data_IF_540091229133
#
_entry.id   IF_540091229133
#
_cell.length_a   1.000
_cell.length_b   1.000
_cell.length_c   1.000
_cell.angle_alpha   90.00
_cell.angle_beta   90.00
_cell.angle_gamma   90.00
#
_symmetry.space_group_name_H-M   'P 1'
#
loop_
_entity.id
_entity.type
_entity.pdbx_description
1 polymer ?
#
# COMPACT_ATOMS: atom_id res chain seq x y z
N UNK A 1 -35.15 17.80 -8.33
CA UNK A 1 -34.46 16.30 -8.88
C UNK A 1 -33.24 15.98 -9.32
N UNK A 2 -32.30 16.80 -9.09
CA UNK A 2 -30.88 16.76 -9.52
C UNK A 2 -30.14 15.94 -8.61
N UNK A 3 -30.22 15.38 -7.47
CA UNK A 3 -29.47 14.15 -6.53
C UNK A 3 -29.50 12.68 -6.75
N UNK A 4 -30.94 12.41 -7.32
CA UNK A 4 -30.94 10.80 -7.53
C UNK A 4 -30.46 10.56 -8.92
N UNK A 5 -29.89 11.57 -9.79
CA UNK A 5 -29.14 11.04 -11.13
C UNK A 5 -27.52 10.33 -10.57
N UNK A 6 -27.07 11.77 -9.80
CA UNK A 6 -25.13 11.66 -9.17
C UNK A 6 -25.18 10.23 -8.91
N UNK A 7 -25.91 9.69 -7.96
CA UNK A 7 -25.88 8.31 -7.27
C UNK A 7 -25.90 7.24 -8.28
N UNK A 8 -27.17 7.12 -8.84
CA UNK A 8 -27.25 6.38 -10.12
C UNK A 8 -25.80 6.33 -11.07
N UNK A 9 -25.47 7.43 -11.50
CA UNK A 9 -24.19 7.40 -12.26
C UNK A 9 -23.17 7.08 -11.39
N UNK A 10 -23.01 7.14 -10.73
CA UNK A 10 -21.55 6.73 -9.63
C UNK A 10 -21.64 5.50 -9.35
N UNK A 11 -22.34 4.59 -8.92
CA UNK A 11 -22.64 3.48 -9.45
C UNK A 11 -22.64 3.02 -10.26
N UNK A 12 -22.85 3.28 -11.65
CA UNK A 12 -23.01 2.99 -13.24
C UNK A 12 -21.26 2.90 -13.65
N UNK A 13 -20.48 4.58 -13.17
CA UNK A 13 -19.10 4.43 -13.52
C UNK A 13 -18.50 3.72 -12.55
N UNK A 14 -18.34 3.46 -10.98
CA UNK A 14 -17.97 2.45 -10.46
C UNK A 14 -18.09 1.11 -10.96
N UNK A 15 -19.61 0.49 -11.58
CA UNK A 15 -20.29 -0.70 -11.97
C UNK A 15 -18.44 -0.94 -13.79
N UNK A 16 -18.92 -0.16 -14.01
CA UNK A 16 -17.60 -0.21 -15.25
C UNK A 16 -16.41 -0.28 -14.97
N UNK A 17 -16.14 0.89 -13.64
CA UNK A 17 -14.22 0.59 -13.30
C UNK A 17 -14.15 -0.77 -12.47
N UNK A 18 -15.29 -1.64 -12.06
CA UNK A 18 -14.92 -2.81 -11.04
C UNK A 18 -14.76 -3.85 -12.60
N UNK A 19 -15.63 -3.78 -13.20
CA UNK A 19 -15.75 -4.43 -14.49
C UNK A 19 -13.89 -4.36 -15.24
N UNK A 20 -13.27 -2.80 -14.90
CA UNK A 20 -11.98 -2.77 -14.86
C UNK A 20 -11.22 -3.32 -13.83
N UNK A 21 -11.27 -3.69 -12.54
CA UNK A 21 -10.89 -4.32 -11.56
C UNK A 21 -11.07 -5.87 -11.43
N UNK A 22 -12.28 -6.40 -12.21
CA UNK A 22 -12.36 -7.80 -12.59
C UNK A 22 -11.42 -8.58 -13.30
N UNK A 23 -10.42 -7.62 -14.19
CA UNK A 23 -9.10 -8.28 -14.86
C UNK A 23 -8.17 -8.28 -13.91
N UNK A 24 -7.94 -7.59 -12.74
CA UNK A 24 -6.93 -7.37 -11.75
C UNK A 24 -7.19 -8.49 -11.06
N UNK A 25 -8.45 -8.86 -10.64
CA UNK A 25 -8.95 -10.37 -9.95
C UNK A 25 -8.83 -11.50 -11.03
N UNK A 26 -9.33 -11.27 -11.82
CA UNK A 26 -8.96 -12.26 -13.46
C UNK A 26 -7.27 -12.83 -13.51
N UNK A 27 -6.40 -12.00 -12.67
CA UNK A 27 -4.65 -12.57 -13.09
C UNK A 27 -4.57 -13.34 -11.64
N UNK A 28 -5.16 -13.34 -10.66
CA UNK A 28 -4.84 -13.70 -9.45
C UNK A 28 -5.93 -15.33 -9.39
N UNK A 29 -6.58 -15.65 -10.20
CA UNK A 29 -7.36 -16.68 -10.44
C UNK A 29 -7.24 -17.00 -11.79
N UNK A 30 -5.62 -17.67 -11.86
CA UNK A 30 -5.13 -19.35 -13.07
C UNK A 30 -4.17 -20.28 -12.62
N UNK A 31 -4.88 -20.82 -11.27
CA UNK A 31 -4.57 -22.25 -11.63
C UNK A 31 -5.83 -22.62 -9.86
N UNK A 32 -6.55 -23.71 -10.26
CA UNK A 32 -6.65 -24.63 -10.63
C UNK A 32 -7.42 -25.57 -9.48
N UNK A 33 -8.97 -25.28 -9.62
CA UNK A 33 -9.69 -26.26 -8.69
C UNK A 33 -9.66 -27.49 -9.09
N UNK A 34 -9.79 -28.38 -7.95
CA UNK A 34 -10.04 -30.32 -7.92
C UNK A 34 -10.21 -30.49 -6.87
N UNK A 35 -11.23 -31.29 -6.40
CA UNK A 35 -11.25 -31.64 -5.15
C UNK A 35 -10.74 -33.23 -4.94
N UNK A 36 -11.06 -33.40 -4.12
CA UNK A 36 -12.36 -34.02 -3.32
C UNK A 36 -12.16 -34.56 -1.91
N UNK A 37 -12.61 -34.32 -1.24
CA UNK A 37 -13.54 -35.19 0.50
C UNK A 37 -12.58 -35.85 1.07
N UNK A 38 -12.25 -36.11 2.42
CA UNK A 38 -12.84 -37.45 3.07
C UNK A 38 -12.84 -36.61 4.46
N UNK A 39 -13.95 -37.25 5.20
CA UNK A 39 -14.43 -36.92 6.65
C UNK A 39 -13.19 -37.97 7.70
N UNK A 40 -13.46 -37.26 8.53
CA UNK A 40 -12.82 -38.33 10.13
C UNK A 40 -12.83 -36.98 11.31
N UNK A 41 -13.42 -37.59 12.24
CA UNK A 41 -13.93 -37.28 13.45
C UNK A 41 -12.62 -37.33 14.47
N UNK A 42 -13.17 -36.91 15.93
CA UNK A 42 -12.33 -36.66 16.61
C UNK A 42 -12.63 -35.27 17.92
N UNK A 43 -13.17 -36.11 19.03
CA UNK A 43 -13.25 -35.01 20.50
C UNK A 43 -12.01 -34.45 20.83
N UNK A 44 -11.39 -33.68 21.67
CA UNK A 44 -11.12 -33.30 22.55
C UNK A 44 -11.36 -32.06 23.50
N UNK A 45 -11.73 -31.91 24.87
CA UNK A 45 -11.48 -30.97 26.21
C UNK A 45 -10.28 -29.99 26.08
N UNK A 46 -11.15 -28.62 26.52
CA UNK A 46 -10.10 -27.81 27.03
C UNK A 46 -9.85 -26.56 27.71
N UNK A 47 -11.07 -26.39 28.29
CA UNK A 47 -11.09 -24.92 29.17
C UNK A 47 -10.06 -24.23 29.84
N UNK A 48 -9.13 -22.94 29.31
CA UNK A 48 -8.47 -22.57 29.89
C UNK A 48 -8.61 -20.61 29.41
N UNK A 49 -9.41 -20.29 30.37
CA UNK A 49 -9.30 -18.69 30.52
C UNK A 49 -8.40 -18.21 30.94
N UNK A 50 -7.25 -17.70 30.41
CA UNK A 50 -6.71 -16.46 30.30
C UNK A 50 -6.74 -14.76 30.76
N UNK A 51 -6.97 -14.39 31.59
CA UNK A 51 -6.78 -13.04 31.55
C UNK A 51 -5.58 -12.02 31.41
N UNK A 52 -5.56 -11.57 30.44
CA UNK A 52 -4.48 -10.45 29.77
C UNK A 52 -4.64 -9.08 29.23
N UNK A 53 -5.62 -8.82 29.91
CA UNK A 53 -5.64 -6.52 29.61
C UNK A 53 -5.67 -6.27 30.98
N UNK A 54 -4.62 -5.75 30.94
CA UNK A 54 -4.41 -4.09 31.62
C UNK A 54 -2.91 -3.48 31.01
N UNK A 55 -2.06 -4.44 31.29
CA UNK A 55 -0.30 -3.70 30.56
C UNK A 55 -0.24 -3.82 29.50
N UNK A 56 -1.45 -3.73 28.28
CA UNK A 56 -1.92 -2.71 27.29
C UNK A 56 -1.80 -1.79 27.15
N UNK A 57 -2.45 -1.44 27.60
CA UNK A 57 -3.25 -0.17 27.64
C UNK A 57 -2.46 1.28 28.60
N UNK A 58 -1.80 0.63 28.87
CA UNK A 58 0.02 1.44 29.96
C UNK A 58 0.67 1.85 28.61
N UNK A 59 1.15 0.81 27.34
CA UNK A 59 1.90 1.16 26.85
C UNK A 59 1.29 2.33 25.96
N UNK A 60 0.07 2.52 25.65
CA UNK A 60 -0.45 2.83 24.41
C UNK A 60 -0.14 4.53 24.86
N UNK A 61 -0.33 5.11 26.11
CA UNK A 61 0.38 6.37 27.19
C UNK A 61 1.82 6.71 27.20
N UNK A 62 2.40 5.26 26.92
CA UNK A 62 4.30 5.40 26.59
C UNK A 62 4.48 6.25 25.24
N UNK A 63 3.55 5.42 24.27
CA UNK A 63 4.02 5.52 22.48
C UNK A 63 3.54 7.06 21.98
N UNK A 64 2.74 7.60 23.01
CA UNK A 64 2.29 9.06 23.00
C UNK A 64 3.59 9.88 23.49
N UNK A 65 3.93 9.83 24.24
CA UNK A 65 4.82 10.53 25.02
C UNK A 65 6.32 10.59 24.07
N UNK A 66 6.62 9.25 23.44
CA UNK A 66 7.58 8.90 22.57
C UNK A 66 7.52 10.18 21.60
N UNK A 67 6.87 10.21 20.81
CA UNK A 67 5.92 11.51 19.69
C UNK A 67 6.71 12.43 20.16
N UNK A 68 6.54 12.95 21.67
CA UNK A 68 7.60 14.07 21.91
C UNK A 68 9.46 14.14 21.79
N UNK A 69 9.51 12.97 21.89
CA UNK A 69 11.10 12.33 22.27
C UNK A 69 11.83 12.62 20.66
N UNK A 70 10.79 12.27 19.59
CA UNK A 70 10.92 11.71 18.20
C UNK A 70 11.88 13.18 17.80
N UNK A 71 11.14 14.71 18.45
CA UNK A 71 12.07 16.04 17.51
C UNK A 71 13.11 16.47 18.85
N UNK A 72 13.73 15.93 19.92
CA UNK A 72 14.46 15.92 20.64
C UNK A 72 15.83 15.03 20.79
N UNK A 73 15.64 14.21 20.21
CA UNK A 73 16.91 12.87 19.33
C UNK A 73 17.99 13.67 18.43
N UNK A 74 17.78 15.27 17.68
CA UNK A 74 17.38 15.40 16.26
C UNK A 74 19.18 15.66 15.79
N UNK A 75 20.06 15.60 17.14
CA UNK A 75 21.48 15.94 17.06
C UNK A 75 22.59 14.86 17.21
N UNK A 76 22.64 13.95 16.62
CA UNK A 76 23.50 13.11 16.68
C UNK A 76 23.67 11.89 15.25
N UNK A 77 24.83 12.03 14.47
CA UNK A 77 25.06 11.74 13.41
C UNK A 77 24.22 11.99 12.12
N UNK A 78 24.88 12.78 11.24
CA UNK A 78 24.23 13.24 10.36
C UNK A 78 23.76 12.34 8.86
N UNK A 79 22.43 11.53 9.07
CA UNK A 79 22.12 10.53 7.96
C UNK A 79 21.19 11.19 6.87
N UNK A 80 21.36 11.10 5.59
CA UNK A 80 19.90 12.56 4.85
C UNK A 80 18.40 11.90 5.14
N UNK A 81 17.93 13.21 5.46
CA UNK A 81 16.24 13.03 5.60
C UNK A 81 15.41 13.14 4.52
N UNK A 82 16.29 13.63 3.49
CA UNK A 82 15.50 13.88 2.51
C UNK A 82 14.93 12.31 1.37
N UNK A 83 15.31 11.36 1.90
CA UNK A 83 14.37 10.28 1.37
C UNK A 83 12.80 10.02 2.06
N UNK A 84 12.99 10.11 2.88
CA UNK A 84 12.17 10.07 4.38
C UNK A 84 11.03 10.95 3.63
N UNK A 85 11.13 12.31 3.31
CA UNK A 85 10.40 13.37 3.18
C UNK A 85 10.02 13.35 1.67
N UNK A 86 10.50 12.61 0.76
CA UNK A 86 9.92 11.67 -0.51
C UNK A 86 8.84 10.84 -0.31
N UNK A 87 9.08 9.99 1.04
CA UNK A 87 7.99 9.11 0.92
C UNK A 87 6.65 9.77 1.42
N UNK A 88 6.69 10.67 2.52
CA UNK A 88 6.00 11.20 3.06
C UNK A 88 5.18 12.61 2.30
N UNK A 89 5.66 13.10 1.21
CA UNK A 89 5.23 14.13 -0.19
C UNK A 89 4.71 12.93 -0.90
N UNK A 90 4.86 11.90 -1.68
CA UNK A 90 4.38 11.22 -2.47
C UNK A 90 3.35 10.67 -1.39
N UNK A 91 2.91 10.42 -0.28
CA UNK A 91 1.99 9.66 0.54
C UNK A 91 0.89 10.88 0.62
N UNK A 92 1.41 12.35 0.65
CA UNK A 92 0.57 13.53 0.99
C UNK A 92 -0.07 13.69 -0.41
N UNK A 93 0.58 13.23 -1.75
CA UNK A 93 0.29 13.62 -3.15
C UNK A 93 -1.02 12.98 -3.36
N UNK A 94 -0.55 11.57 -2.83
CA UNK A 94 -1.58 10.00 -3.76
C UNK A 94 -3.09 10.73 -2.24
N UNK A 95 -2.92 10.89 -1.48
CA UNK A 95 -4.37 10.94 -0.56
C UNK A 95 -5.01 12.47 -0.83
N UNK A 96 -4.35 13.76 -1.30
CA UNK A 96 -4.74 14.54 -2.07
C UNK A 96 -5.04 14.98 -3.18
N UNK A 97 -4.93 14.15 -4.19
CA UNK A 97 -5.35 13.46 -5.69
C UNK A 97 -6.66 12.38 -5.55
N UNK A 98 -6.41 11.66 -4.17
CA UNK A 98 -8.01 10.63 -3.85
C UNK A 98 -8.72 11.69 -3.66
N UNK A 99 -8.74 13.01 -2.88
CA UNK A 99 -9.42 12.99 -1.96
C UNK A 99 -10.12 14.70 -3.23
N UNK A 100 -9.40 15.15 -3.79
CA UNK A 100 -9.68 16.12 -4.90
C UNK A 100 -10.70 15.29 -5.81
N UNK A 101 -10.46 13.84 -6.28
CA UNK A 101 -10.92 12.94 -7.05
C UNK A 101 -12.73 12.45 -6.78
N UNK A 102 -12.19 12.43 -5.19
CA UNK A 102 -14.04 11.86 -4.92
C UNK A 102 -15.08 13.03 -4.82
N UNK A 103 -14.17 14.16 -4.53
CA UNK A 103 -14.85 15.67 -4.12
C UNK A 103 -15.58 15.89 -5.85
N UNK A 104 -14.61 16.05 -6.96
CA UNK A 104 -14.63 16.38 -8.18
C UNK A 104 -15.46 15.29 -9.01
N UNK A 105 -15.31 13.99 -8.66
CA UNK A 105 -15.92 13.04 -9.67
C UNK A 105 -17.19 13.68 -10.33
N UNK A 106 -17.99 14.48 -9.18
CA UNK A 106 -19.65 14.06 -9.92
C UNK A 106 -19.90 15.57 -11.13
N UNK A 107 -18.51 16.52 -10.89
CA UNK A 107 -19.43 17.81 -11.87
C UNK A 107 -19.36 17.43 -13.35
N UNK A 108 -18.51 16.78 -14.51
CA UNK A 108 -19.01 15.94 -15.05
C UNK A 108 -18.20 14.75 -15.68
N UNK A 109 -19.27 14.43 -16.99
CA UNK A 109 -18.39 12.67 -17.74
C UNK A 109 -17.01 12.93 -17.77
N UNK A 110 -16.49 14.03 -18.57
CA UNK A 110 -14.89 14.50 -18.84
C UNK A 110 -14.18 14.55 -17.27
N UNK A 111 -14.55 15.48 -16.67
CA UNK A 111 -14.09 15.79 -15.45
C UNK A 111 -13.81 14.14 -14.61
N UNK A 112 -15.39 14.00 -14.33
CA UNK A 112 -14.85 11.95 -13.96
C UNK A 112 -13.90 11.32 -14.28
N UNK A 113 -13.78 11.15 -15.79
CA UNK A 113 -12.93 10.39 -16.66
C UNK A 113 -11.52 10.71 -15.65
N UNK A 114 -11.46 12.31 -15.96
CA UNK A 114 -9.85 12.55 -15.61
C UNK A 114 -9.32 12.57 -14.17
N UNK A 115 -10.20 12.97 -13.29
CA UNK A 115 -9.89 12.49 -11.97
C UNK A 115 -9.87 11.21 -11.25
N UNK A 116 -10.42 10.05 -11.87
CA UNK A 116 -10.25 8.65 -11.62
C UNK A 116 -8.85 8.29 -11.95
N UNK A 117 -8.44 8.96 -12.99
CA UNK A 117 -7.32 8.79 -13.92
C UNK A 117 -5.67 9.38 -12.29
N UNK A 118 -6.78 10.44 -12.20
CA UNK A 118 -5.63 11.01 -11.31
C UNK A 118 -5.27 10.35 -9.93
N UNK A 119 -6.08 10.05 -9.37
CA UNK A 119 -6.55 8.82 -8.44
C UNK A 119 -5.75 7.92 -8.39
N UNK A 120 -5.89 7.26 -9.59
CA UNK A 120 -4.71 5.94 -10.22
C UNK A 120 -2.71 5.87 -9.99
N UNK A 121 -2.85 7.68 -10.82
CA UNK A 121 -1.03 7.84 -10.88
C UNK A 121 -1.26 8.57 -9.35
N UNK A 122 -1.52 8.58 -8.44
CA UNK A 122 -1.68 9.41 -7.23
C UNK A 122 -1.20 7.71 -6.57
N UNK A 123 -1.30 6.82 -6.48
CA UNK A 123 -1.35 5.37 -6.27
C UNK A 123 0.03 4.87 -6.64
N UNK A 124 0.50 5.40 -8.38
CA UNK A 124 1.25 5.16 -8.54
C UNK A 124 2.93 6.12 -7.69
N UNK A 125 2.32 6.97 -7.91
CA UNK A 125 3.47 7.87 -7.09
C UNK A 125 3.37 7.55 -5.89
N UNK A 126 3.06 7.09 -5.10
CA UNK A 126 3.02 6.47 -3.39
C UNK A 126 3.69 5.64 -3.38
N UNK A 127 3.48 4.56 -4.84
CA UNK A 127 4.13 3.64 -4.52
C UNK A 127 6.05 3.74 -5.30
N UNK A 128 6.41 4.60 -5.99
CA UNK A 128 7.39 5.43 -6.33
C UNK A 128 8.02 5.85 -4.77
N UNK A 129 7.20 6.65 -4.57
CA UNK A 129 7.87 7.06 -3.52
C UNK A 129 8.44 6.52 -1.83
N UNK A 130 7.14 5.38 -1.79
CA UNK A 130 7.74 4.34 -0.73
C UNK A 130 8.69 3.46 -1.26
N UNK A 131 9.21 3.55 -1.97
CA UNK A 131 10.64 2.88 -2.09
C UNK A 131 12.19 3.60 -1.74
N UNK A 132 11.79 4.74 -2.07
CA UNK A 132 12.93 5.47 -2.21
C UNK A 132 13.65 5.53 -0.68
N UNK A 133 13.17 5.68 0.59
CA UNK A 133 13.92 5.94 1.72
C UNK A 133 14.16 4.32 2.09
N UNK A 134 13.56 2.88 2.04
CA UNK A 134 14.07 1.87 2.38
C UNK A 134 15.08 0.87 1.92
N UNK A 135 15.40 1.73 0.29
CA UNK A 135 16.37 1.38 -0.18
C UNK A 135 17.64 1.87 -0.16
N UNK A 136 17.12 3.19 0.00
CA UNK A 136 18.03 4.10 0.29
C UNK A 136 18.99 3.83 1.61
N UNK A 137 18.52 3.83 2.99
CA UNK A 137 19.05 3.46 3.96
C UNK A 137 19.46 2.49 4.27
N UNK A 138 18.94 1.01 3.66
CA UNK A 138 19.53 -0.44 3.34
C UNK A 138 20.75 -0.73 3.04
N UNK A 139 20.60 0.04 1.60
CA UNK A 139 21.78 -0.11 0.98
C UNK A 139 22.47 0.89 1.00
N UNK A 140 22.85 1.82 1.94
CA UNK A 140 23.78 3.04 1.78
C UNK A 140 24.98 2.46 1.44
N UNK A 141 25.41 1.16 1.34
CA UNK A 141 26.67 1.27 1.59
C UNK A 141 26.94 0.25 0.24
N UNK A 142 25.99 0.28 -0.08
CA UNK A 142 26.25 -0.78 -2.07
C UNK A 142 25.55 -0.05 -2.93
N UNK A 143 26.07 0.86 -3.53
CA UNK A 143 25.86 2.23 -4.56
C UNK A 143 25.10 1.63 -5.57
N UNK A 144 25.46 0.37 -6.32
CA UNK A 144 25.14 -0.14 -7.37
C UNK A 144 23.84 -0.46 -6.74
N UNK A 145 23.85 -1.55 -6.20
CA UNK A 145 22.51 -2.19 -5.74
C UNK A 145 21.49 -0.75 -5.40
N UNK A 146 21.43 0.08 -4.78
CA UNK A 146 20.79 1.03 -4.37
C UNK A 146 20.55 2.10 -5.98
N UNK A 147 21.47 2.33 -6.73
CA UNK A 147 20.88 2.92 -7.49
C UNK A 147 20.18 2.32 -8.47
N UNK A 148 20.40 0.78 -9.04
CA UNK A 148 19.57 -0.19 -10.06
C UNK A 148 18.02 -0.14 -9.41
N UNK A 149 17.91 -0.46 -8.17
CA UNK A 149 16.61 -0.48 -7.55
C UNK A 149 15.72 1.01 -7.79
N UNK A 150 16.56 1.95 -7.66
CA UNK A 150 15.71 3.20 -7.37
C UNK A 150 15.48 3.62 -8.82
N UNK A 151 16.62 3.67 -9.89
CA UNK A 151 16.08 3.89 -11.26
C UNK A 151 14.88 2.80 -11.99
N UNK A 152 15.00 1.76 -11.87
CA UNK A 152 14.35 0.72 -12.30
C UNK A 152 12.64 1.30 -11.30
N UNK A 153 12.21 1.04 -10.37
CA UNK A 153 11.26 1.38 -9.53
C UNK A 153 11.07 3.23 -10.19
N UNK A 154 11.52 4.00 -10.76
CA UNK A 154 11.44 4.97 -10.89
C UNK A 154 10.86 5.70 -12.54
N UNK A 155 11.36 4.45 -13.37
CA UNK A 155 11.42 4.03 -14.41
C UNK A 155 9.60 3.11 -15.10
N UNK A 156 9.43 2.63 -13.84
CA UNK A 156 8.11 1.78 -14.05
C UNK A 156 6.95 2.91 -13.54
N UNK A 157 7.81 3.46 -12.68
CA UNK A 157 6.62 4.55 -12.31
C UNK A 157 6.22 5.93 -13.02
N UNK A 158 7.24 6.36 -13.96
CA UNK A 158 6.63 6.96 -14.79
C UNK A 158 6.31 6.37 -15.97
N UNK A 159 6.20 5.53 -16.30
CA UNK A 159 5.70 4.93 -17.55
C UNK A 159 4.68 4.49 -17.02
N UNK A 160 3.99 3.81 -15.86
CA UNK A 160 2.81 3.53 -15.58
C UNK A 160 2.12 5.20 -15.23
N UNK A 161 2.70 6.01 -14.71
CA UNK A 161 1.71 7.43 -15.10
C UNK A 161 1.63 8.04 -16.55
N UNK A 162 2.61 8.05 -17.40
CA UNK A 162 2.00 8.27 -18.40
C UNK A 162 0.99 7.26 -18.85
N UNK A 163 1.21 6.13 -18.82
CA UNK A 163 -0.10 5.58 -18.97
C UNK A 163 -1.46 5.87 -18.72
N UNK A 164 -1.71 6.29 -17.56
CA UNK A 164 -2.61 6.67 -17.06
C UNK A 164 -3.05 7.83 -17.00
N UNK A 165 -2.16 9.00 -17.79
CA UNK A 165 -2.27 10.32 -17.82
C UNK A 165 -2.83 10.93 -19.22
N UNK A 166 -2.14 9.97 -20.12
CA UNK A 166 -1.82 9.93 -21.65
C UNK A 166 -3.38 9.60 -22.39
N UNK A 167 -4.46 10.11 -23.12
CA UNK A 167 -5.29 9.77 -23.84
C UNK A 167 -5.05 8.47 -24.75
N UNK A 168 -4.18 8.81 -25.68
CA UNK A 168 -3.21 8.04 -26.36
C UNK A 168 -3.41 6.23 -25.82
N UNK A 169 -2.89 5.91 -24.44
CA UNK A 169 -2.97 5.06 -23.56
C UNK A 169 -3.64 4.61 -23.00
N UNK A 170 -5.03 5.41 -23.07
CA UNK A 170 -6.05 4.97 -21.80
C UNK A 170 -7.12 4.04 -22.81
N UNK A 171 -6.92 3.59 -24.22
CA UNK A 171 -7.72 2.78 -24.60
C UNK A 171 -7.52 1.51 -24.08
N UNK A 172 -9.02 0.44 -24.28
CA UNK A 172 -8.95 -0.61 -23.45
C UNK A 172 -8.57 -1.61 -24.13
N UNK A 173 -7.34 -1.71 -25.01
CA UNK A 173 -6.53 -2.78 -25.58
C UNK A 173 -5.18 -2.34 -24.74
N UNK A 174 -4.29 -0.95 -23.91
CA UNK A 174 -3.50 -0.87 -23.19
C UNK A 174 -3.98 -1.39 -21.81
N UNK A 175 -5.23 -1.92 -21.55
CA UNK A 175 -5.41 -2.08 -20.07
C UNK A 175 -4.63 -3.78 -19.33
N UNK A 176 -4.59 -4.93 -20.39
CA UNK A 176 -3.00 -5.76 -19.34
C UNK A 176 -1.45 -5.16 -19.45
N UNK A 177 -1.46 -4.19 -20.32
CA UNK A 177 -0.01 -3.42 -20.17
C UNK A 177 -0.28 -2.54 -18.90
N UNK A 178 -0.88 -1.91 -18.92
CA UNK A 178 -1.04 -1.18 -17.17
C UNK A 178 -1.19 -1.77 -16.10
N UNK A 179 -2.24 -3.24 -16.30
CA UNK A 179 -2.59 -4.28 -14.93
C UNK A 179 -0.91 -4.81 -15.01
N UNK A 180 -0.33 -5.23 -15.74
CA UNK A 180 1.03 -5.72 -15.69
C UNK A 180 1.87 -4.78 -15.23
N UNK A 181 1.82 -3.45 -15.76
CA UNK A 181 3.14 -2.26 -15.07
C UNK A 181 3.00 -1.93 -13.68
N UNK A 182 1.27 -2.21 -13.04
CA UNK A 182 1.30 -2.13 -11.19
C UNK A 182 1.88 -3.45 -10.80
N UNK A 183 1.29 -4.50 -11.38
CA UNK A 183 2.06 -5.75 -10.95
C UNK A 183 3.27 -5.83 -10.55
N UNK A 184 4.31 -5.76 -11.93
CA UNK A 184 5.78 -5.85 -12.17
C UNK A 184 6.16 -4.64 -10.79
N UNK A 185 5.67 -3.29 -10.42
CA UNK A 185 5.92 -2.20 -9.60
C UNK A 185 5.63 -2.89 -8.30
N UNK A 186 4.99 -3.52 -7.85
CA UNK A 186 4.11 -4.45 -7.02
C UNK A 186 4.87 -5.05 -6.22
N UNK A 187 5.41 -5.84 -7.33
CA UNK A 187 6.33 -7.50 -6.88
C UNK A 187 8.03 -6.84 -7.16
N UNK A 188 8.36 -6.12 -7.76
CA UNK A 188 9.87 -5.55 -7.93
C UNK A 188 10.01 -5.56 -6.51
N UNK A 189 9.73 -5.02 -5.15
CA UNK A 189 9.66 -4.73 -3.72
C UNK A 189 10.26 -5.90 -3.22
N UNK A 190 10.22 -7.26 -4.01
CA UNK A 190 10.20 -8.36 -3.48
C UNK A 190 12.00 -8.72 -3.99
N UNK A 191 12.32 -8.03 -4.71
CA UNK A 191 13.73 -8.72 -4.77
C UNK A 191 14.70 -8.01 -4.22
N UNK A 192 14.67 -6.26 -3.36
CA UNK A 192 15.36 -5.70 -2.67
C UNK A 192 14.87 -6.23 -1.79
N UNK A 193 13.99 -6.46 -1.24
CA UNK A 193 13.85 -7.01 0.24
C UNK A 193 14.56 -8.40 0.50
N UNK A 194 14.61 -9.38 -0.52
CA UNK A 194 15.39 -10.85 -0.20
C UNK A 194 17.13 -10.42 -0.13
N UNK A 195 16.91 -9.17 -1.36
CA UNK A 195 18.94 -8.78 -1.51
C UNK A 195 18.72 -8.64 -0.17
N UNK A 196 18.38 -7.45 0.67
CA UNK A 196 18.45 -6.91 2.07
C UNK A 196 18.52 -7.29 3.05
N UNK A 197 17.75 -8.55 2.77
CA UNK A 197 18.23 -9.60 4.20
C UNK A 197 19.25 -10.96 3.83
N UNK A 198 19.46 -10.34 2.63
CA UNK A 198 20.79 -11.93 2.61
C UNK A 198 21.87 -10.61 3.26
N UNK A 199 21.92 -9.32 2.19
CA UNK A 199 23.44 -8.92 2.39
C UNK A 199 23.21 -8.19 3.88
N UNK A 200 22.34 -7.97 4.68
CA UNK A 200 22.52 -7.84 5.81
C UNK A 200 22.28 -8.50 7.22
N UNK A 201 22.53 -10.04 6.42
CA UNK A 201 21.87 -11.18 7.73
C UNK A 201 22.97 -10.65 9.47
N UNK A 202 21.91 -11.37 10.08
CA UNK A 202 22.12 -11.67 11.45
C UNK A 202 21.71 -9.79 12.00
N UNK A 203 21.23 -9.10 11.29
CA UNK A 203 20.95 -7.73 12.03
C UNK A 203 19.34 -7.50 12.17
N UNK A 204 18.80 -7.83 13.27
CA UNK A 204 17.82 -7.71 13.93
C UNK A 204 16.81 -6.69 13.68
N UNK A 205 17.25 -5.79 13.36
CA UNK A 205 16.19 -4.76 12.72
C UNK A 205 15.56 -4.52 11.42
N UNK A 206 16.36 -5.53 10.26
CA UNK A 206 16.33 -6.11 9.01
C UNK A 206 15.36 -6.69 9.14
N UNK A 207 15.09 -7.93 10.19
CA UNK A 207 14.11 -8.67 10.19
C UNK A 207 12.77 -8.14 10.81
N UNK A 208 12.90 -7.06 12.00
CA UNK A 208 11.72 -6.41 11.76
C UNK A 208 11.36 -5.35 11.05
N UNK A 209 11.71 -5.34 10.36
CA UNK A 209 11.61 -3.99 9.18
C UNK A 209 10.72 -4.76 8.43
N UNK A 210 11.83 -6.04 7.79
CA UNK A 210 10.68 -7.20 6.90
C UNK A 210 9.69 -7.52 7.60
N UNK A 211 9.43 -8.13 8.56
CA UNK A 211 8.03 -8.31 9.02
C UNK A 211 7.10 -7.44 8.54
N UNK A 212 7.33 -5.80 9.08
CA UNK A 212 6.29 -4.54 9.09
C UNK A 212 5.97 -4.31 7.67
N UNK A 213 6.94 -5.01 6.64
CA UNK A 213 6.88 -4.80 4.85
C UNK A 213 5.90 -5.82 4.70
N UNK A 214 5.85 -7.35 5.21
CA UNK A 214 4.62 -8.21 4.76
C UNK A 214 3.97 -8.20 5.74
N UNK A 215 3.41 -7.49 6.90
CA UNK A 215 2.21 -6.83 7.30
C UNK A 215 1.73 -5.82 6.59
N UNK A 216 2.45 -5.00 5.61
CA UNK A 216 1.77 -3.95 4.82
C UNK A 216 1.13 -4.92 3.69
N UNK A 217 1.86 -5.56 3.19
CA UNK A 217 1.53 -6.16 1.89
C UNK A 217 0.12 -7.22 2.18
N UNK A 218 0.07 -7.89 3.84
CA UNK A 218 -1.43 -8.18 3.89
C UNK A 218 -1.92 -7.51 4.10
N UNK A 219 -1.82 -5.96 4.76
CA UNK A 219 -3.00 -4.93 4.32
C UNK A 219 -3.70 -4.45 3.61
N UNK A 220 -2.76 -4.26 2.40
CA UNK A 220 -3.01 -3.90 1.14
C UNK A 220 -3.48 -5.00 0.33
N UNK A 221 -3.38 -6.44 0.40
CA UNK A 221 -3.54 -7.69 0.14
C UNK A 221 -5.60 -7.52 0.55
N UNK A 222 -5.86 -6.91 1.71
CA UNK A 222 -7.12 -7.26 2.73
C UNK A 222 -7.81 -5.78 1.92
N UNK A 223 -7.03 -5.20 1.55
CA UNK A 223 -8.26 -3.65 1.19
C UNK A 223 -8.24 -4.00 -0.07
N UNK A 224 -7.36 -4.58 -0.72
CA UNK A 224 -7.55 -4.91 -2.27
C UNK A 224 -8.99 -5.91 -1.96
N UNK A 225 -9.09 -6.82 -1.25
CA UNK A 225 -10.03 -7.49 -1.71
C UNK A 225 -11.48 -6.82 -1.04
N UNK A 226 -11.81 -6.66 -0.29
CA UNK A 226 -12.87 -5.09 -0.09
C UNK A 226 -13.42 -4.55 -0.88
N UNK A 227 -12.44 -3.75 -1.78
CA UNK A 227 -12.23 -3.13 -2.72
C UNK A 227 -13.28 -4.13 -4.13
N UNK A 228 -12.31 -5.24 -4.34
CA UNK A 228 -12.79 -6.23 -5.56
C UNK A 228 -14.22 -7.22 -5.19
N UNK A 229 -14.17 -7.13 -3.88
CA UNK A 229 -15.14 -8.14 -3.79
C UNK A 229 -16.74 -7.05 -3.40
N UNK A 230 -16.17 -6.09 -3.15
CA UNK A 230 -17.66 -5.01 -2.92
C UNK A 230 -18.48 -5.36 -1.61
N UNK A 231 -17.44 -6.45 -1.02
CA UNK A 231 -17.90 -6.54 0.42
C UNK A 231 -17.72 -5.25 1.64
N UNK A 232 -18.99 -4.52 2.91
CA UNK A 232 -20.12 -5.52 3.10
C UNK A 232 -21.12 -5.07 2.16
N UNK A 233 -21.49 -3.84 1.33
CA UNK A 233 -22.43 -3.62 0.66
C UNK A 233 -23.52 -4.80 -0.84
N UNK A 234 -22.12 -5.39 -0.74
CA UNK A 234 -22.91 -6.94 -1.60
C UNK A 234 -23.35 -7.71 -1.25
N UNK A 235 -23.61 -7.85 0.40
CA UNK A 235 -24.72 -8.22 1.46
C UNK A 235 -25.37 -7.72 1.36
N UNK A 236 -25.92 -6.37 2.02
CA UNK A 236 -26.96 -5.37 2.12
C UNK A 236 -26.92 -3.90 1.14
N UNK A 237 -27.66 -4.08 0.00
CA UNK A 237 -27.73 -3.11 -0.56
C UNK A 237 -28.45 -1.60 -0.05
N UNK A 238 -28.36 -0.80 -0.03
CA UNK A 238 -28.80 0.48 0.36
C UNK A 238 -28.28 0.81 1.94
N UNK A 239 -27.71 -0.11 2.69
CA UNK A 239 -27.17 -0.35 3.73
C UNK A 239 -26.36 0.14 4.28
N UNK A 240 -25.00 0.45 3.45
CA UNK A 240 -23.21 0.91 3.61
C UNK A 240 -23.49 2.27 3.03
N UNK A 241 -24.83 2.95 1.82
CA UNK A 241 -24.70 4.06 0.90
C UNK A 241 -23.91 5.27 1.66
N UNK A 242 -24.16 5.51 2.89
CA UNK A 242 -23.19 6.32 3.13
C UNK A 242 -21.99 6.06 4.08
N UNK A 243 -21.73 5.30 4.78
CA UNK A 243 -20.85 5.07 5.65
C UNK A 243 -20.67 3.05 5.81
N UNK A 244 -19.07 2.57 5.87
CA UNK A 244 -19.20 1.43 5.55
C UNK A 244 -18.96 0.47 4.44
N UNK A 245 -19.10 1.40 3.11
CA UNK A 245 -19.00 0.77 2.28
C UNK A 245 -17.28 0.01 1.96
N UNK A 246 -17.56 -1.14 0.90
CA UNK A 246 -15.77 -1.25 0.70
C UNK A 246 -14.95 -0.39 0.52
N UNK A 247 -15.25 0.33 -0.43
CA UNK A 247 -14.44 1.56 -0.94
C UNK A 247 -13.60 2.43 0.30
N UNK A 248 -14.85 2.83 1.71
CA UNK A 248 -14.24 3.47 2.61
C UNK A 248 -13.24 2.70 3.74
N UNK A 249 -13.38 1.25 3.91
CA UNK A 249 -13.19 -0.03 4.00
C UNK A 249 -11.09 0.23 3.45
N UNK A 250 -11.57 0.05 1.96
CA UNK A 250 -10.32 0.27 1.16
C UNK A 250 -9.07 1.15 1.81
N UNK A 251 -9.60 2.45 1.67
CA UNK A 251 -8.82 3.55 2.32
C UNK A 251 -8.34 3.66 3.64
N UNK A 252 -8.81 3.06 3.99
CA UNK A 252 -8.54 2.76 5.28
C UNK A 252 -7.14 1.99 5.92
N UNK A 253 -7.27 0.71 5.07
CA UNK A 253 -6.23 -0.23 4.55
C UNK A 253 -5.04 0.13 4.04
N UNK A 254 -5.43 1.13 3.19
CA UNK A 254 -4.63 2.04 2.44
C UNK A 254 -3.32 2.38 3.26
N UNK A 255 -4.09 3.48 4.29
CA UNK A 255 -3.35 4.89 5.27
C UNK A 255 -2.86 3.47 6.52
N UNK A 256 -3.73 2.39 6.47
CA UNK A 256 -2.83 0.94 7.89
C UNK A 256 -1.63 0.62 6.84
N UNK A 257 -1.43 0.73 5.83
CA UNK A 257 -0.02 -0.02 4.68
C UNK A 257 0.98 1.21 4.92
N UNK A 258 0.26 2.04 4.57
CA UNK A 258 1.47 3.36 4.63
C UNK A 258 1.74 3.06 5.78
N UNK A 259 1.39 3.39 7.09
CA UNK A 259 1.45 3.77 8.27
C UNK A 259 2.80 2.34 9.09
N UNK A 260 2.22 1.55 8.37
CA UNK A 260 2.97 -0.05 8.63
C UNK A 260 4.54 0.19 8.05
N UNK A 261 4.39 0.51 6.82
CA UNK A 261 5.75 0.86 5.68
C UNK A 261 6.63 2.04 6.56
N UNK A 262 5.97 2.99 7.15
CA UNK A 262 6.63 4.12 7.94
C UNK A 262 7.43 3.34 9.12
N UNK A 263 6.63 2.20 9.72
CA UNK A 263 7.59 1.95 10.63
C UNK A 263 8.47 1.22 10.08
N UNK A 264 8.50 0.67 9.40
CA UNK A 264 9.61 -0.34 8.74
C UNK A 264 10.71 0.43 8.30
N UNK A 265 10.57 1.56 7.69
CA UNK A 265 11.39 2.63 7.23
C UNK A 265 12.08 3.29 8.11
N UNK A 266 11.43 3.43 9.37
CA UNK A 266 12.25 4.35 10.24
C UNK A 266 12.84 3.22 11.60
N UNK A 267 12.53 2.32 10.96
CA UNK A 267 13.33 0.85 11.79
C UNK A 267 14.70 0.73 11.16
N UNK A 268 14.84 0.69 9.64
CA UNK A 268 15.82 1.05 8.53
C UNK A 268 16.50 1.87 9.04
N UNK A 269 16.02 3.10 9.34
CA UNK A 269 17.04 4.19 9.30
C UNK A 269 17.64 4.10 10.78
N UNK A 270 16.72 3.72 12.12
CA UNK A 270 17.93 3.48 13.09
C UNK A 270 18.78 2.57 12.69
N UNK A 271 18.49 1.37 12.05
CA UNK A 271 19.47 0.41 11.91
C UNK A 271 20.76 1.29 11.20
N UNK A 272 20.09 2.02 10.47
CA UNK A 272 21.38 2.63 9.79
C UNK A 272 22.10 3.97 10.24
N UNK A 273 21.15 4.87 11.51
CA UNK A 273 22.06 4.82 12.66
C UNK A 273 22.91 4.56 13.42
N UNK A 274 22.76 3.66 13.79
CA UNK A 274 23.89 2.71 14.76
C UNK A 274 24.86 1.88 13.65
N UNK A 275 24.89 1.85 12.47
CA UNK A 275 26.18 1.78 11.85
C UNK A 275 26.20 2.40 10.46
N UNK A 276 26.83 3.89 10.95
CA UNK A 276 26.73 5.01 9.40
C UNK A 276 28.22 5.11 8.81
N UNK A 277 29.40 3.71 9.25
CA UNK A 277 30.45 3.77 8.31
C UNK A 277 30.03 2.24 7.75
N UNK A 278 30.50 2.82 6.40
CA UNK A 278 30.61 1.07 5.83
C UNK A 278 32.07 0.48 5.92
N UNK A 279 32.26 -0.79 6.01
CA UNK A 279 33.15 -1.16 6.50
C UNK A 279 33.60 -1.85 4.99
N UNK A 280 34.49 -1.16 4.08
CA UNK A 280 35.00 -1.87 2.79
C UNK A 280 36.27 -2.84 2.81
#
# INVERSE_FOLDING_TARGET
MVGEGCYAERFRVAQRNAKCLDAFGRVFYFCGDGGDELAGGGNHDGTRRRRFSFKYLQDFHLKQILEVSIFDGVREYGIPRWPWFIFLGGGMCCLACSSVSHLLACHSKRFNLFFWRLDYAGISIMIVCSFYAPIYYVFFCNPYAKLIYLTSISVFGVAAIITLLAPSFSIPHFRRFRASLFLSMGFSGVVPAVHALVSNWGHTHILVAIGYEFLMAILYATGAMFYVTRIPERWKPGAFDIAGHSHQIFHVFVVLGALAHAIATLVIMDFRRGSPTCAF
#
